data_IF_364426893406
#
_entry.id   IF_364426893406
#
_cell.length_a   1.000
_cell.length_b   1.000
_cell.length_c   1.000
_cell.angle_alpha   90.00
_cell.angle_beta   90.00
_cell.angle_gamma   90.00
#
_symmetry.space_group_name_H-M   'P 1'
#
loop_
_entity.id
_entity.type
_entity.pdbx_description
1 polymer ?
#
# COMPACT_ATOMS: atom_id res chain seq x y z
N UNK A 1 -13.81 0.96 -0.29
CA UNK A 1 -13.32 1.40 -1.40
C UNK A 1 -12.25 0.53 -2.10
N UNK A 2 -11.54 0.59 -3.25
CA UNK A 2 -11.31 -0.05 -3.51
C UNK A 2 -10.18 0.59 -5.21
N UNK A 3 -8.81 1.02 -5.47
CA UNK A 3 -8.42 1.21 -6.46
C UNK A 3 -7.40 0.44 -7.17
N UNK A 4 -7.68 0.08 -8.15
CA UNK A 4 -6.29 -0.72 -8.84
C UNK A 4 -5.08 0.35 -9.45
N UNK A 5 -3.54 0.04 -9.24
CA UNK A 5 -2.82 0.77 -9.97
C UNK A 5 -2.06 -0.39 -10.27
N UNK A 6 -1.73 -0.31 -11.93
CA UNK A 6 -0.91 -0.37 -12.94
C UNK A 6 0.64 -0.55 -12.83
N UNK A 7 1.40 -1.37 -13.11
CA UNK A 7 2.54 -1.49 -13.04
C UNK A 7 3.02 -1.48 -14.30
N UNK A 8 4.00 -0.71 -15.05
CA UNK A 8 4.81 -1.77 -16.56
C UNK A 8 5.61 -2.38 -16.63
N UNK A 9 6.43 -2.15 -15.27
CA UNK A 9 8.21 -2.25 -15.12
C UNK A 9 7.50 -3.44 -13.93
N UNK A 10 6.58 -4.23 -13.55
CA UNK A 10 6.95 -4.86 -12.57
C UNK A 10 6.61 -3.88 -11.60
N UNK A 11 5.87 -4.67 -10.18
CA UNK A 11 5.16 -4.24 -9.04
C UNK A 11 6.68 -3.67 -8.31
N UNK A 12 6.87 -2.78 -7.48
CA UNK A 12 7.67 -2.41 -6.53
C UNK A 12 7.70 -3.14 -5.42
N UNK A 13 8.95 -3.28 -4.81
CA UNK A 13 9.30 -3.30 -3.41
C UNK A 13 8.60 -3.16 -2.27
N UNK A 14 8.14 -3.40 -1.34
CA UNK A 14 7.42 -3.14 -0.64
C UNK A 14 8.29 -1.87 0.08
N UNK A 15 9.99 -2.34 0.53
CA UNK A 15 10.87 -1.44 1.02
C UNK A 15 10.45 0.04 0.35
N UNK A 16 10.40 -0.24 -1.31
CA UNK A 16 10.36 1.00 -2.47
C UNK A 16 9.03 1.99 -2.01
N UNK A 17 7.73 1.31 -1.90
CA UNK A 17 6.39 1.81 -1.09
C UNK A 17 6.92 2.35 -0.39
N UNK A 18 7.32 2.01 0.59
CA UNK A 18 7.17 2.40 2.17
C UNK A 18 8.31 3.58 2.00
N UNK A 19 9.56 3.27 0.99
CA UNK A 19 10.56 4.64 1.21
C UNK A 19 9.66 5.87 0.21
N UNK A 20 8.90 5.56 -0.56
CA UNK A 20 8.43 6.66 -1.40
C UNK A 20 7.21 7.10 -0.46
N UNK A 21 6.48 6.68 0.42
CA UNK A 21 5.36 6.97 1.21
C UNK A 21 5.82 7.90 2.45
N UNK A 22 7.32 7.75 3.26
CA UNK A 22 7.65 8.00 4.07
C UNK A 22 7.79 9.71 3.46
N UNK A 23 8.60 9.78 2.63
CA UNK A 23 8.63 11.14 1.84
C UNK A 23 7.52 11.81 1.68
N UNK A 24 6.76 11.24 1.36
CA UNK A 24 5.34 11.97 1.54
C UNK A 24 4.59 12.17 3.06
N UNK A 25 5.22 12.15 3.52
CA UNK A 25 4.67 11.94 5.26
C UNK A 25 3.47 10.89 5.20
N UNK A 26 3.63 9.98 4.81
CA UNK A 26 2.56 8.92 5.19
C UNK A 26 2.90 7.23 5.63
N UNK A 27 2.86 7.55 7.05
CA UNK A 27 4.15 6.21 7.48
C UNK A 27 3.01 5.21 7.27
N UNK A 28 3.77 3.98 7.01
CA UNK A 28 3.35 2.68 6.64
C UNK A 28 3.78 1.63 7.69
N UNK A 29 2.62 0.66 8.88
CA UNK A 29 3.09 0.27 9.73
C UNK A 29 1.95 -1.17 9.36
N UNK A 30 3.14 -2.12 9.20
CA UNK A 30 2.31 -3.84 8.95
C UNK A 30 1.63 -4.02 10.00
N UNK A 31 0.54 -4.73 9.58
CA UNK A 31 0.07 -5.26 10.62
C UNK A 31 0.05 -7.04 10.33
N UNK A 32 -0.41 -7.26 8.97
CA UNK A 32 -0.45 -8.92 8.52
C UNK A 32 0.35 -8.92 7.08
N UNK A 33 0.92 -9.99 6.65
CA UNK A 33 1.04 -10.39 5.56
C UNK A 33 0.45 -11.64 5.46
N UNK A 34 -0.43 -11.62 4.03
CA UNK A 34 -0.70 -13.10 3.44
C UNK A 34 -1.70 -14.15 4.56
N UNK A 35 -2.39 -12.92 5.36
CA UNK A 35 -3.33 -13.20 6.56
C UNK A 35 -2.67 -13.86 7.56
N UNK A 36 -1.13 -13.76 7.80
CA UNK A 36 -0.46 -14.30 9.01
C UNK A 36 -0.42 -12.55 9.80
N UNK A 37 -0.15 -12.37 11.47
CA UNK A 37 -0.04 -11.34 11.62
C UNK A 37 1.79 -11.19 11.51
N UNK A 38 1.84 -9.93 11.52
CA UNK A 38 3.47 -9.92 11.00
C UNK A 38 3.97 -8.40 11.90
N UNK A 39 5.25 -7.80 12.22
CA UNK A 39 6.08 -6.94 12.67
C UNK A 39 5.62 -5.40 12.09
N UNK A 40 5.77 -4.22 12.71
CA UNK A 40 5.07 -3.29 11.57
C UNK A 40 6.50 -2.83 10.45
N UNK A 41 7.39 -3.40 10.90
CA UNK A 41 8.65 -3.37 10.61
C UNK A 41 9.35 -4.07 9.65
N UNK A 42 8.79 -5.39 9.72
CA UNK A 42 9.49 -6.25 8.78
C UNK A 42 8.81 -6.11 7.35
N UNK A 43 10.20 -6.82 6.17
CA UNK A 43 9.93 -6.90 5.00
C UNK A 43 9.13 -8.31 4.15
N UNK A 44 8.32 -7.57 3.81
CA UNK A 44 7.68 -9.37 3.09
C UNK A 44 8.16 -9.98 2.19
N UNK A 45 8.21 -10.84 1.53
CA UNK A 45 9.01 -11.64 0.69
C UNK A 45 8.17 -11.64 -0.66
N UNK A 46 9.06 -11.23 -2.13
CA UNK A 46 8.74 -10.78 -2.97
C UNK A 46 7.58 -11.52 -3.39
N UNK A 47 7.14 -13.17 -2.90
CA UNK A 47 6.31 -13.50 -3.26
C UNK A 47 4.53 -12.80 -2.48
N UNK A 48 4.86 -12.50 -1.84
CA UNK A 48 3.32 -11.40 -1.22
C UNK A 48 2.27 -11.02 -1.80
N UNK A 49 0.94 -11.72 -1.53
CA UNK A 49 -0.27 -11.52 -2.25
C UNK A 49 -0.92 -10.42 -1.83
N UNK A 50 -0.76 -10.19 -0.81
CA UNK A 50 -1.34 -9.16 0.28
C UNK A 50 -1.28 -8.57 1.71
N UNK A 51 -1.06 -7.45 1.84
CA UNK A 51 -0.43 -6.59 2.83
C UNK A 51 -1.40 -5.79 3.63
N UNK A 52 -1.65 -5.77 5.14
CA UNK A 52 -2.48 -4.95 5.55
C UNK A 52 -1.66 -3.81 6.20
N UNK A 53 -1.74 -2.70 6.88
CA UNK A 53 -0.50 -1.96 7.17
C UNK A 53 -2.04 -1.27 7.88
N UNK A 54 -1.49 -0.15 8.67
CA UNK A 54 -2.32 1.30 9.12
C UNK A 54 -1.24 2.25 8.87
N UNK A 55 -2.03 3.15 8.48
CA UNK A 55 -2.05 4.51 8.79
C UNK A 55 -2.06 5.50 10.15
N UNK A 56 -2.34 7.07 10.22
CA UNK A 56 -2.35 7.95 10.86
C UNK A 56 -3.97 7.62 10.95
N UNK A 57 -4.68 7.98 9.67
CA UNK A 57 -5.92 7.94 9.84
C UNK A 57 -6.57 6.51 9.57
N UNK A 58 -6.00 5.02 9.34
CA UNK A 58 -6.65 3.77 9.70
C UNK A 58 -5.89 2.45 8.94
N UNK A 59 -6.91 1.72 9.14
CA UNK A 59 -6.16 0.32 8.26
C UNK A 59 -6.62 0.55 6.90
N UNK A 60 -5.47 0.22 5.83
CA UNK A 60 -5.40 0.02 4.57
C UNK A 60 -5.19 -1.73 3.98
N UNK A 61 -5.17 -2.08 2.77
CA UNK A 61 -4.74 -2.96 2.39
C UNK A 61 -4.22 -3.23 0.80
N UNK A 62 -3.01 -3.75 0.20
CA UNK A 62 -2.53 -3.56 -0.66
C UNK A 62 -2.53 -5.10 -1.04
N UNK A 63 -3.16 -5.43 -2.48
CA UNK A 63 -3.44 -6.59 -2.86
C UNK A 63 -2.70 -6.70 -4.28
N UNK A 64 -1.86 -7.89 -3.87
CA UNK A 64 -1.42 -7.86 -5.69
C UNK A 64 -2.19 -8.54 -6.18
N UNK A 65 -2.28 -8.20 -7.77
CA UNK A 65 -3.44 -8.71 -8.78
C UNK A 65 -2.35 -8.40 -10.21
N UNK A 66 -1.42 -9.49 -10.53
CA UNK A 66 -0.76 -9.61 -11.83
C UNK A 66 0.15 -8.79 -11.23
N UNK A 67 -0.20 -7.54 -12.36
CA UNK A 67 0.95 -6.59 -12.92
C UNK A 67 0.23 -5.27 -11.89
N UNK A 68 -0.64 -5.60 -11.06
CA UNK A 68 -1.52 -4.54 -10.74
C UNK A 68 -1.35 -4.46 -8.96
N UNK A 69 -1.45 -3.36 -8.73
CA UNK A 69 -1.95 -3.21 -6.37
C UNK A 69 -3.16 -3.05 -6.46
N UNK A 70 -3.94 -3.71 -5.67
CA UNK A 70 -5.69 -2.99 -5.37
C UNK A 70 -5.59 -2.53 -3.90
N UNK A 71 -5.07 -1.10 -4.05
CA UNK A 71 -5.52 -0.48 -2.73
C UNK A 71 -6.55 -0.13 -2.07
N UNK A 72 -7.01 -0.77 -1.41
CA UNK A 72 -8.42 -0.72 -0.63
C UNK A 72 -8.04 -0.23 1.20
N UNK A 73 -9.84 0.24 0.86
CA UNK A 73 -10.12 1.05 2.76
C UNK A 73 -11.30 0.12 2.84
N UNK A 74 -11.73 0.04 3.84
CA UNK A 74 -12.75 -0.59 4.24
C UNK A 74 -14.05 0.38 5.08
N UNK A 75 -15.30 -0.19 5.05
CA UNK A 75 -16.17 0.88 5.12
C UNK A 75 -16.72 1.68 5.92
N UNK A 76 -15.85 1.96 7.22
CA UNK A 76 -16.07 2.56 7.94
C UNK A 76 -15.14 3.99 7.71
N UNK A 77 -14.64 3.98 6.47
CA UNK A 77 -13.18 5.08 6.02
C UNK A 77 -13.98 6.31 6.52
N UNK A 78 -13.54 7.20 7.48
CA UNK A 78 -13.67 8.61 7.33
C UNK A 78 -13.32 9.09 5.91
N UNK A 79 -13.03 10.70 6.02
CA UNK A 79 -12.42 11.97 5.13
C UNK A 79 -11.33 11.92 5.57
N UNK A 80 -10.60 11.87 6.57
CA UNK A 80 -9.06 11.72 6.46
C UNK A 80 -8.21 10.26 6.14
N UNK A 81 -9.21 9.01 6.54
CA UNK A 81 -8.55 8.01 5.78
C UNK A 81 -8.98 7.86 4.13
N UNK A 82 -9.90 8.22 3.99
CA UNK A 82 -10.21 8.45 2.31
C UNK A 82 -9.32 9.39 1.33
N UNK A 83 -8.57 10.50 2.72
CA UNK A 83 -7.49 11.33 1.81
C UNK A 83 -6.13 10.64 1.48
N UNK A 84 -5.64 10.10 2.85
CA UNK A 84 -4.11 9.26 3.26
C UNK A 84 -4.63 7.80 2.19
N UNK A 85 -5.38 7.55 1.62
CA UNK A 85 -5.90 6.24 0.42
C UNK A 85 -5.29 6.73 -0.72
N UNK A 86 -6.03 8.23 -1.13
CA UNK A 86 -5.99 8.68 -2.69
C UNK A 86 -4.41 9.14 -2.49
N UNK A 87 -3.78 9.87 -1.31
CA UNK A 87 -2.48 9.88 -1.28
C UNK A 87 -1.64 8.62 -1.60
N UNK A 88 -1.67 7.33 -1.01
CA UNK A 88 -1.07 6.33 -1.59
C UNK A 88 -1.17 5.86 -3.02
N UNK A 89 -2.22 6.18 -3.42
CA UNK A 89 -2.93 5.78 -5.23
C UNK A 89 -1.88 6.56 -6.12
N UNK A 90 -1.67 7.77 -5.57
CA UNK A 90 -0.83 8.48 -6.13
C UNK A 90 0.39 8.54 -5.89
N UNK A 91 0.76 8.04 -4.70
CA UNK A 91 2.20 7.13 -4.66
C UNK A 91 2.45 6.07 -5.63
N UNK A 92 1.74 5.50 -5.49
CA UNK A 92 2.06 4.26 -6.48
C UNK A 92 1.71 4.63 -7.89
N UNK A 93 0.96 5.27 -8.18
CA UNK A 93 0.87 5.48 -9.96
C UNK A 93 2.11 6.07 -10.58
N UNK A 94 2.82 7.37 -9.37
CA UNK A 94 4.28 7.60 -10.13
C UNK A 94 5.54 6.52 -9.98
N UNK A 95 5.29 5.93 -8.83
CA UNK A 95 6.51 4.78 -8.90
C UNK A 95 5.98 3.72 -10.04
N UNK A 96 5.25 3.33 -10.93
CA UNK A 96 4.21 2.59 -11.90
C UNK A 96 4.82 3.38 -12.71
N UNK A 97 5.01 4.34 -12.79
CA UNK A 97 5.82 5.57 -14.47
C UNK A 97 6.71 6.71 -14.27
N UNK A 98 7.57 6.24 -13.57
CA UNK A 98 8.57 6.86 -13.52
C UNK A 98 9.17 8.07 -14.84
N UNK A 99 9.03 9.03 -14.63
CA UNK A 99 9.86 10.01 -15.57
C UNK A 99 10.52 9.92 -16.07
#
# INVERSE_FOLDING_TARGET
MSKSVSFSQGIPSWSAIQAAAAKALLPLAIKMIDNLPAFPNEEPEDGWKEIRFSTTAGMMTLRKNGHSLDCVIWGNADAQLTSEWQKLVEILSVLGNPS
#
